data_IF_334027181855
#
_entry.id   IF_334027181855
#
_cell.length_a   1.000
_cell.length_b   1.000
_cell.length_c   1.000
_cell.angle_alpha   90.00
_cell.angle_beta   90.00
_cell.angle_gamma   90.00
#
_symmetry.space_group_name_H-M   'P 1'
#
loop_
_entity.id
_entity.type
_entity.pdbx_description
1 polymer ?
#
# COMPACT_ATOMS: atom_id res chain seq x y z
N UNK A 1 -7.47 5.11 31.75
CA UNK A 1 -6.60 5.68 31.70
C UNK A 1 -6.22 5.25 30.12
N UNK A 2 -6.60 6.49 29.02
CA UNK A 2 -5.99 6.16 27.48
C UNK A 2 -4.82 6.31 27.21
N UNK A 3 -4.12 5.27 26.60
CA UNK A 3 -2.53 5.80 26.51
C UNK A 3 -2.31 6.78 25.46
N UNK A 4 -1.71 7.58 26.24
CA UNK A 4 -1.50 8.83 25.14
C UNK A 4 -0.39 8.05 23.89
N UNK A 5 -1.03 8.71 22.57
CA UNK A 5 -0.30 7.98 21.36
C UNK A 5 0.79 9.25 21.59
N UNK A 6 2.20 7.99 21.07
CA UNK A 6 3.73 8.82 20.55
C UNK A 6 3.39 9.34 19.59
N UNK A 7 3.73 9.97 19.10
CA UNK A 7 4.47 11.08 18.22
C UNK A 7 4.97 10.45 17.14
N UNK A 8 5.02 9.81 15.87
CA UNK A 8 6.03 9.36 15.13
C UNK A 8 7.01 10.08 14.83
N UNK A 9 7.80 9.06 14.81
CA UNK A 9 9.53 9.67 14.08
C UNK A 9 9.08 9.62 12.61
N UNK A 10 8.83 10.28 12.31
CA UNK A 10 8.99 10.27 10.34
C UNK A 10 10.02 10.12 9.21
N UNK A 11 11.26 10.54 10.46
CA UNK A 11 12.63 10.48 9.95
C UNK A 11 13.30 9.04 9.80
N UNK A 12 12.77 8.17 10.39
CA UNK A 12 12.86 6.98 10.42
C UNK A 12 12.12 5.60 9.84
N UNK A 13 10.70 6.13 9.33
CA UNK A 13 9.61 5.14 9.00
C UNK A 13 10.26 3.77 7.89
N UNK A 14 9.61 2.97 8.10
CA UNK A 14 10.09 1.73 7.62
C UNK A 14 8.71 1.12 6.48
N UNK A 15 8.98 1.42 4.78
CA UNK A 15 8.08 0.96 4.08
C UNK A 15 8.61 0.19 3.19
N UNK A 16 7.33 -0.61 2.41
CA UNK A 16 8.00 -1.91 1.43
C UNK A 16 6.48 -1.53 0.97
N UNK A 17 6.89 -1.40 -0.79
CA UNK A 17 5.93 -2.07 -1.57
C UNK A 17 5.28 -3.60 -1.79
N UNK A 18 4.37 -3.73 -1.75
CA UNK A 18 3.50 -5.10 -1.67
C UNK A 18 2.35 -5.16 -2.31
N UNK A 19 1.56 -6.46 -2.51
CA UNK A 19 0.68 -6.67 -3.33
C UNK A 19 -0.61 -7.47 -2.64
N UNK A 20 -1.98 -7.78 -3.00
CA UNK A 20 -2.59 -8.81 -3.23
C UNK A 20 -2.37 -10.53 -3.12
N UNK A 21 -0.91 -10.44 -4.03
CA UNK A 21 -0.50 -11.68 -3.98
C UNK A 21 0.59 -12.01 -2.45
N UNK A 22 0.27 -11.19 -1.73
CA UNK A 22 0.89 -11.83 -0.30
C UNK A 22 -0.38 -12.46 0.36
N UNK A 23 -1.42 -12.56 0.30
CA UNK A 23 -2.69 -12.98 0.96
C UNK A 23 -3.39 -13.98 0.51
N UNK A 24 -3.06 -13.94 -1.25
CA UNK A 24 -3.84 -14.95 -2.19
C UNK A 24 -2.72 -15.29 -3.31
N UNK A 25 -3.73 -16.28 -4.02
CA UNK A 25 -2.37 -16.53 -4.93
C UNK A 25 -2.43 -15.29 -6.45
N UNK A 26 -1.55 -14.86 -6.85
CA UNK A 26 -1.46 -14.07 -7.86
C UNK A 26 0.08 -14.10 -8.81
N UNK A 27 0.15 -14.27 -10.02
CA UNK A 27 1.41 -14.87 -10.88
C UNK A 27 2.05 -15.89 -10.58
N UNK A 28 2.49 -16.03 -10.16
CA UNK A 28 3.44 -17.01 -8.99
C UNK A 28 3.55 -17.46 -7.95
N UNK A 29 4.03 -19.05 -7.30
CA UNK A 29 4.78 -18.94 -6.17
C UNK A 29 5.68 -17.92 -5.60
N UNK A 30 6.57 -18.30 -6.31
CA UNK A 30 7.84 -17.06 -6.00
C UNK A 30 7.86 -15.57 -5.64
N UNK A 31 5.94 -15.12 -6.36
CA UNK A 31 5.72 -13.73 -6.20
C UNK A 31 4.84 -13.93 -5.18
N UNK A 32 4.49 -14.52 -4.68
CA UNK A 32 3.13 -14.76 -3.27
C UNK A 32 4.37 -14.69 -2.65
N UNK A 33 5.04 -15.66 -2.02
CA UNK A 33 6.03 -15.83 -1.16
C UNK A 33 6.59 -14.29 -0.93
N UNK A 34 7.15 -13.65 -2.16
CA UNK A 34 8.15 -12.42 -1.74
C UNK A 34 6.86 -11.38 -1.35
N UNK A 35 6.05 -11.20 -1.48
CA UNK A 35 5.09 -10.93 -0.87
C UNK A 35 4.89 -10.81 0.45
N UNK A 36 4.67 -12.29 0.42
CA UNK A 36 3.86 -12.81 1.93
C UNK A 36 5.04 -12.25 3.12
N UNK A 37 6.14 -12.58 2.37
CA UNK A 37 7.33 -12.11 3.48
C UNK A 37 7.58 -10.24 3.73
N UNK A 38 7.18 -9.44 2.88
CA UNK A 38 7.00 -8.33 3.26
C UNK A 38 6.22 -8.00 4.27
N UNK A 39 4.67 -8.53 3.97
CA UNK A 39 3.85 -8.26 4.95
C UNK A 39 4.26 -9.05 5.97
N UNK A 40 4.86 -10.00 6.40
CA UNK A 40 4.89 -10.58 7.56
C UNK A 40 6.50 -9.87 8.52
N UNK A 41 7.14 -9.55 7.44
CA UNK A 41 8.44 -8.85 8.19
C UNK A 41 8.24 -7.38 8.20
N UNK A 42 6.81 -6.43 8.05
CA UNK A 42 6.74 -5.43 8.02
C UNK A 42 5.92 -5.30 9.18
N UNK A 43 4.74 -6.50 9.82
CA UNK A 43 4.06 -7.02 10.75
C UNK A 43 4.90 -7.26 12.22
N UNK A 44 6.20 -7.69 11.94
CA UNK A 44 6.71 -8.00 13.05
C UNK A 44 8.07 -6.50 13.14
N UNK A 45 8.05 -5.53 12.49
CA UNK A 45 8.55 -4.86 12.71
C UNK A 45 7.98 -3.69 13.23
N UNK A 46 7.02 -3.79 13.09
CA UNK A 46 5.75 -2.98 13.59
C UNK A 46 5.73 -3.32 15.02
N UNK A 47 6.12 -4.46 15.95
CA UNK A 47 5.81 -5.06 17.19
C UNK A 47 7.50 -4.80 18.05
N UNK A 48 8.35 -4.36 16.94
CA UNK A 48 9.90 -4.05 17.56
C UNK A 48 9.67 -2.36 17.33
N UNK A 49 9.46 -2.12 16.55
CA UNK A 49 9.82 -0.33 16.59
C UNK A 49 8.54 0.45 17.31
N UNK A 50 7.17 0.13 17.48
CA UNK A 50 6.56 0.77 18.33
C UNK A 50 6.91 1.01 19.56
N UNK A 51 7.71 0.62 20.14
CA UNK A 51 8.16 1.37 21.59
C UNK A 51 9.07 2.35 21.14
N UNK A 52 9.55 2.54 20.12
CA UNK A 52 10.72 3.81 19.68
C UNK A 52 9.71 4.79 18.91
N UNK A 53 8.65 4.37 19.05
CA UNK A 53 7.67 5.70 18.00
C UNK A 53 8.19 5.87 16.40
N UNK A 54 8.32 4.39 16.15
CA UNK A 54 8.66 4.49 14.67
C UNK A 54 7.94 3.41 13.65
N UNK A 55 7.24 4.17 12.61
CA UNK A 55 5.95 3.30 12.09
C UNK A 55 6.93 2.18 10.74
N UNK A 56 5.99 1.06 11.15
CA UNK A 56 6.21 0.41 9.89
C UNK A 56 4.97 0.00 9.34
N UNK A 57 5.21 -0.02 7.90
CA UNK A 57 3.75 0.31 7.03
C UNK A 57 3.94 -0.78 5.70
N UNK A 58 2.99 -1.22 5.16
CA UNK A 58 2.90 -1.87 3.47
C UNK A 58 2.31 -1.21 3.15
N UNK A 59 2.61 -0.55 2.32
CA UNK A 59 1.46 -0.03 0.83
C UNK A 59 1.06 -1.18 0.09
N UNK A 60 -0.39 -1.66 -0.75
CA UNK A 60 -0.62 -2.09 -1.23
C UNK A 60 -1.38 -1.14 -2.59
N UNK A 61 -0.43 -1.29 -4.18
CA UNK A 61 -0.73 -0.47 -5.28
C UNK A 61 -2.29 -1.57 -5.98
N UNK A 62 -2.54 -0.93 -6.53
CA UNK A 62 -3.67 -1.68 -7.59
C UNK A 62 -2.69 -1.80 -8.85
N UNK A 63 -3.78 -2.30 -9.72
CA UNK A 63 -3.05 -2.50 -11.13
C UNK A 63 -1.82 -0.95 -11.18
N UNK A 64 -0.54 -0.74 -11.82
CA UNK A 64 -0.03 0.53 -11.81
C UNK A 64 0.50 0.28 -13.09
N UNK A 65 0.62 1.21 -13.94
CA UNK A 65 0.43 1.75 -15.52
C UNK A 65 1.81 1.95 -15.74
N UNK A 66 2.64 0.88 -15.51
CA UNK A 66 4.66 0.75 -15.64
C UNK A 66 4.32 0.25 -17.11
N UNK A 67 5.91 1.01 -17.43
CA UNK A 67 6.02 0.57 -19.25
C UNK A 67 5.86 -0.98 -19.35
N UNK A 68 6.01 -1.51 -18.37
CA UNK A 68 6.16 -3.12 -18.56
C UNK A 68 4.91 -3.49 -18.73
N UNK A 69 3.99 -3.15 -17.93
CA UNK A 69 2.34 -2.96 -18.03
C UNK A 69 1.86 -3.00 -19.00
N UNK A 70 2.21 -1.44 -19.55
CA UNK A 70 1.58 -1.26 -20.72
C UNK A 70 2.25 -1.60 -21.84
N UNK A 71 2.63 -2.21 -21.43
CA UNK A 71 3.51 -3.29 -23.19
C UNK A 71 2.73 -4.46 -23.26
N UNK A 72 2.72 -4.96 -21.56
CA UNK A 72 1.64 -6.34 -21.86
C UNK A 72 0.45 -6.24 -22.38
N UNK A 73 -0.02 -4.66 -21.90
CA UNK A 73 -1.75 -4.50 -22.40
C UNK A 73 -1.93 -4.67 -23.37
N UNK A 74 -1.03 -3.95 -24.01
CA UNK A 74 -0.80 -4.20 -26.02
C UNK A 74 -1.26 -5.65 -26.43
N UNK A 75 -0.47 -6.32 -26.03
CA UNK A 75 -0.82 -7.98 -26.30
C UNK A 75 -2.03 -8.81 -25.46
N UNK A 76 -2.24 -8.22 -24.64
CA UNK A 76 -3.29 -8.60 -23.51
C UNK A 76 -4.49 -7.91 -23.91
N UNK A 77 -4.96 -7.45 -24.56
CA UNK A 77 -5.99 -6.68 -24.56
C UNK A 77 -6.75 -6.31 -22.79
N UNK A 78 -5.29 -5.84 -22.44
CA UNK A 78 -6.01 -5.49 -20.96
C UNK A 78 -6.62 -4.29 -20.59
N UNK A 79 -7.67 -3.34 -20.21
CA UNK A 79 -8.82 -2.91 -19.87
C UNK A 79 -7.54 -1.92 -18.40
N UNK A 80 -7.04 -1.33 -18.52
CA UNK A 80 -6.27 -0.40 -17.85
C UNK A 80 -6.83 1.29 -17.58
N UNK A 81 -8.42 1.28 -17.62
CA UNK A 81 -9.05 2.65 -17.46
C UNK A 81 -8.94 2.73 -15.92
N UNK A 82 -9.02 1.66 -15.06
CA UNK A 82 -9.11 2.28 -13.54
C UNK A 82 -7.64 1.54 -12.79
N UNK A 83 -6.62 1.39 -13.83
CA UNK A 83 -5.27 1.88 -13.78
C UNK A 83 -4.71 3.14 -12.62
N UNK A 84 -3.34 2.69 -12.00
CA UNK A 84 -2.64 3.94 -11.40
C UNK A 84 -1.80 4.20 -11.90
N UNK A 85 -1.53 5.23 -12.09
CA UNK A 85 -0.19 5.89 -12.32
C UNK A 85 1.24 5.76 -11.22
N UNK A 86 2.12 5.61 -11.77
CA UNK A 86 3.30 5.58 -10.54
C UNK A 86 3.14 6.83 -9.90
N UNK A 87 2.73 7.64 -10.24
CA UNK A 87 2.54 9.24 -9.59
C UNK A 87 1.48 9.29 -8.61
N UNK A 88 0.40 8.99 -9.31
CA UNK A 88 -0.60 8.41 -8.27
C UNK A 88 -0.22 8.23 -6.52
N UNK A 89 0.50 6.93 -6.74
CA UNK A 89 1.08 5.81 -5.91
C UNK A 89 2.02 6.61 -5.19
N UNK A 90 2.42 7.03 -5.54
CA UNK A 90 4.03 8.76 -4.81
C UNK A 90 3.36 9.28 -3.82
N UNK A 91 1.90 9.47 -4.77
CA UNK A 91 0.93 11.21 -3.69
C UNK A 91 0.51 10.42 -2.72
N UNK A 92 -0.31 9.27 -3.03
CA UNK A 92 -0.65 8.40 -1.76
C UNK A 92 0.18 8.11 -0.73
N UNK A 93 1.30 7.23 -1.20
CA UNK A 93 2.55 7.54 -0.28
C UNK A 93 2.76 8.59 0.84
N UNK A 94 3.33 9.88 0.22
CA UNK A 94 3.44 11.11 0.50
C UNK A 94 2.33 11.76 1.65
N UNK A 95 0.74 11.28 1.19
CA UNK A 95 -0.51 11.78 1.88
C UNK A 95 -0.44 10.56 3.24
N UNK A 96 -0.31 9.53 3.12
CA UNK A 96 0.60 8.53 4.30
C UNK A 96 1.53 8.78 5.33
N UNK A 97 2.46 9.11 4.56
CA UNK A 97 3.87 9.58 5.63
C UNK A 97 3.58 10.88 6.28
N UNK A 98 2.91 12.22 5.71
CA UNK A 98 2.62 12.97 6.39
C UNK A 98 1.29 13.36 7.23
N UNK A 99 0.31 11.79 7.35
CA UNK A 99 -0.39 12.34 8.18
C UNK A 99 -0.52 12.12 9.51
N UNK A 100 -1.38 12.85 10.63
CA UNK A 100 -0.92 12.87 12.14
C UNK A 100 -1.31 11.58 12.95
N UNK A 101 -2.00 10.81 12.01
CA UNK A 101 -2.04 9.37 12.87
C UNK A 101 -1.13 7.93 12.89
N UNK A 102 -0.35 8.43 11.60
CA UNK A 102 0.66 7.71 11.38
C UNK A 102 1.28 6.08 11.81
N UNK A 103 1.87 6.52 13.42
CA UNK A 103 1.88 5.62 14.21
C UNK A 103 0.45 4.57 14.57
N UNK A 104 -0.65 5.33 14.59
CA UNK A 104 -1.72 4.33 14.75
C UNK A 104 -2.00 3.42 13.46
N UNK A 105 -1.53 3.40 12.48
CA UNK A 105 -1.39 2.64 11.33
C UNK A 105 -0.19 1.43 11.56
N UNK A 106 0.55 1.75 11.78
CA UNK A 106 1.96 0.56 12.26
C UNK A 106 1.17 -0.77 12.44
N UNK A 107 2.41 -1.58 11.43
CA UNK A 107 1.70 -2.62 10.97
C UNK A 107 0.21 -3.31 9.94
N UNK A 108 -0.27 -2.37 9.63
CA UNK A 108 -0.80 -1.97 8.65
C UNK A 108 -0.76 -2.20 7.77
N UNK A 109 -1.27 -2.69 6.43
CA UNK A 109 -1.42 -2.65 4.82
C UNK A 109 -2.42 -1.69 4.20
N UNK A 110 -2.34 -0.60 3.89
CA UNK A 110 -3.08 0.10 3.64
C UNK A 110 -3.07 0.12 2.07
N UNK A 111 -4.49 0.36 1.21
CA UNK A 111 -4.14 0.53 -0.38
C UNK A 111 -3.95 1.56 -0.79
N UNK A 112 -3.85 1.87 -1.95
CA UNK A 112 -3.51 3.44 -2.52
C UNK A 112 -4.86 3.53 -2.82
N UNK A 113 -5.81 2.79 -3.53
CA UNK A 113 -7.17 3.14 -3.64
C UNK A 113 -8.12 3.82 -2.51
N UNK A 114 -8.00 3.56 -1.13
CA UNK A 114 -8.44 3.61 -0.22
C UNK A 114 -7.53 4.69 0.01
N UNK A 115 -6.61 5.09 0.30
CA UNK A 115 -5.49 6.24 0.77
C UNK A 115 -6.32 7.69 -0.25
N UNK A 116 -6.44 7.09 -1.45
CA UNK A 116 -6.48 8.44 -2.36
C UNK A 116 -7.52 9.22 -2.34
N UNK A 117 -9.03 7.64 -1.38
CA UNK A 117 -9.92 8.10 -1.30
C UNK A 117 -9.99 9.29 -0.14
N UNK A 118 -9.02 8.59 0.99
CA UNK A 118 -9.30 8.91 1.97
C UNK A 118 -8.51 10.44 2.32
N UNK A 119 -7.74 10.87 1.54
CA UNK A 119 -6.78 11.80 1.36
C UNK A 119 -7.05 12.53 0.74
N UNK A 120 -7.96 12.96 0.02
CA UNK A 120 -8.70 13.77 -1.36
C UNK A 120 -7.21 13.39 -2.57
N UNK A 121 -6.41 12.79 -2.64
CA UNK A 121 -5.58 12.93 -3.92
C UNK A 121 -5.95 12.16 -5.02
N UNK A 122 -5.47 13.06 -5.94
CA UNK A 122 -5.75 12.62 -7.24
C UNK A 122 -4.49 12.80 -8.52
N UNK A 123 -4.86 12.06 -9.25
CA UNK A 123 -3.18 12.00 -10.51
C UNK A 123 -3.17 13.06 -10.94
N UNK A 124 -2.44 13.53 -11.50
CA UNK A 124 -1.85 14.69 -12.63
C UNK A 124 -3.19 14.46 -13.64
N UNK A 125 -4.04 13.84 -14.22
CA UNK A 125 -5.67 13.79 -15.00
C UNK A 125 -6.38 14.32 -14.63
N UNK A 126 -6.38 14.78 -12.95
CA UNK A 126 -7.15 14.89 -12.20
C UNK A 126 -8.44 13.83 -11.57
N UNK A 127 -8.05 12.77 -12.00
CA UNK A 127 -8.84 11.44 -11.88
C UNK A 127 -8.21 10.40 -10.81
N UNK A 128 -8.71 9.54 -10.22
CA UNK A 128 -8.32 8.60 -9.58
C UNK A 128 -9.38 7.26 -9.73
N UNK A 129 -8.46 5.93 -9.39
CA UNK A 129 -9.79 4.84 -9.19
C UNK A 129 -10.98 5.07 -9.02
N UNK A 130 -11.71 4.61 -9.42
CA UNK A 130 -13.22 4.24 -8.64
C UNK A 130 -13.78 3.30 -8.31
N UNK A 131 -13.26 2.42 -8.41
CA UNK A 131 -13.14 0.74 -8.15
C UNK A 131 -12.20 0.22 -7.45
N UNK A 132 -13.20 -0.64 -7.07
CA UNK A 132 -11.58 -1.50 -5.86
C UNK A 132 -10.80 -2.62 -6.72
N UNK A 133 -9.57 -2.54 -6.48
CA UNK A 133 -8.92 -3.39 -7.44
C UNK A 133 -8.87 -4.73 -7.31
N UNK A 134 -9.20 -4.97 -6.38
CA UNK A 134 -9.36 -7.16 -6.10
C UNK A 134 -10.23 -7.31 -5.03
N UNK A 135 -11.47 -8.12 -4.61
CA UNK A 135 -11.87 -8.60 -3.56
C UNK A 135 -10.67 -9.00 -2.71
N UNK A 136 -10.56 -7.74 -1.53
CA UNK A 136 -10.24 -8.26 -0.23
C UNK A 136 -10.60 -9.37 0.58
N UNK A 137 -10.02 -10.48 0.40
CA UNK A 137 -9.85 -11.40 1.93
C UNK A 137 -9.71 -10.72 2.61
N UNK A 138 -10.98 -11.30 3.72
CA UNK A 138 -11.04 -10.92 5.05
C UNK A 138 -10.25 -11.12 5.64
N UNK A 139 -9.21 -10.32 5.97
CA UNK A 139 -7.92 -10.94 6.96
C UNK A 139 -8.56 -11.33 8.45
N UNK A 140 -8.98 -12.62 8.51
CA UNK A 140 -9.32 -12.63 9.74
C UNK A 140 -8.24 -13.21 10.52
N UNK A 141 -7.82 -12.27 11.38
CA UNK A 141 -6.60 -12.82 12.34
C UNK A 141 -6.23 -13.90 12.43
#
# INVERSE_FOLDING_TARGET
MRPRRRRADRDALRTHPSSPGGQTYHFSSSYGAGKAGLDRMTADMALELEPKGIPAIVLYPGVVATEFILDAAKNREMDLSQSQTPLLVGRAAVALLTCNELMARTGTIPWVEDLVEEFDVLDESGKRPTERYARRVDSKT
#
